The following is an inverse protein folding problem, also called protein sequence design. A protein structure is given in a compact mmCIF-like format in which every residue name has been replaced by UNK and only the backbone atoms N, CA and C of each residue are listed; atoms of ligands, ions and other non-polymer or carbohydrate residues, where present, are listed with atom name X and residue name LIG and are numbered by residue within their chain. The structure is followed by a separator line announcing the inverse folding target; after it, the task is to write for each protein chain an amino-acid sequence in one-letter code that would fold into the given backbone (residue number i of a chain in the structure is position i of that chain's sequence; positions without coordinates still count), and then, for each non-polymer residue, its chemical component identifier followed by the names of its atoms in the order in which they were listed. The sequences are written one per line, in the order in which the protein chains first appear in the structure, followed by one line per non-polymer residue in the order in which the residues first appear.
data_IF_916421162899
#
_entry.id   IF_916421162899
#
_cell.length_a   1.000
_cell.length_b   1.000
_cell.length_c   1.000
_cell.angle_alpha   90.00
_cell.angle_beta   90.00
_cell.angle_gamma   90.00
#
_symmetry.space_group_name_H-M   'P 1'
#
loop_
_entity.id
_entity.type
_entity.pdbx_description
1 polymer ?
#
# COMPACT_ATOMS: atom_id res chain seq x y z
N UNK A 1 49.95 -23.50 42.19
CA UNK A 1 48.80 -24.20 41.88
C UNK A 1 47.83 -23.07 42.17
N UNK A 2 47.53 -22.77 41.83
CA UNK A 2 46.00 -21.54 41.60
C UNK A 2 44.78 -22.20 40.94
N UNK A 3 44.05 -22.29 41.23
CA UNK A 3 42.61 -22.91 39.70
C UNK A 3 42.50 -22.22 38.37
N UNK A 4 42.49 -22.90 37.83
CA UNK A 4 41.92 -22.19 36.45
C UNK A 4 40.09 -21.93 36.38
N UNK A 5 39.92 -20.77 36.00
CA UNK A 5 38.19 -20.75 36.15
C UNK A 5 37.87 -20.67 34.79
N UNK A 6 37.59 -21.65 34.28
CA UNK A 6 36.86 -22.06 32.71
C UNK A 6 35.74 -21.35 32.69
N UNK A 7 36.02 -20.19 31.63
CA UNK A 7 35.04 -19.20 31.07
C UNK A 7 34.45 -20.34 30.16
N UNK A 8 32.86 -21.05 30.33
CA UNK A 8 32.26 -21.75 29.13
C UNK A 8 31.55 -20.57 28.46
N UNK A 9 32.38 -20.61 27.38
CA UNK A 9 31.29 -19.59 26.12
C UNK A 9 30.28 -20.67 25.83
N UNK A 10 29.30 -20.70 25.97
CA UNK A 10 27.87 -20.41 25.11
C UNK A 10 27.89 -20.66 23.48
N UNK A 11 28.03 -22.10 22.96
CA UNK A 11 28.01 -22.37 21.16
C UNK A 11 26.81 -21.42 20.81
N UNK A 12 27.15 -20.40 20.14
CA UNK A 12 26.25 -19.98 19.42
C UNK A 12 25.76 -20.52 18.25
N UNK A 13 24.85 -21.18 18.55
CA UNK A 13 23.70 -22.02 17.30
C UNK A 13 23.31 -21.09 16.54
N UNK A 14 23.86 -21.35 15.46
CA UNK A 14 23.11 -20.28 14.51
C UNK A 14 21.91 -20.40 14.22
N UNK A 15 21.85 -18.80 14.67
CA UNK A 15 20.34 -18.45 14.31
C UNK A 15 20.36 -18.25 12.64
N UNK A 16 20.05 -19.53 12.71
CA UNK A 16 19.04 -19.68 10.44
C UNK A 16 17.72 -19.10 10.95
N UNK A 17 17.43 -17.71 10.57
CA UNK A 17 15.84 -17.48 10.11
C UNK A 17 14.98 -18.25 10.16
N UNK A 18 14.26 -18.65 11.76
CA UNK A 18 12.98 -19.35 11.13
C UNK A 18 12.28 -18.35 10.83
N UNK A 19 11.96 -19.01 9.60
CA UNK A 19 10.80 -18.66 8.69
C UNK A 19 9.58 -19.09 9.27
N UNK A 20 9.16 -18.21 10.18
CA UNK A 20 7.73 -18.73 10.75
C UNK A 20 6.46 -18.71 9.75
N UNK A 21 6.60 -19.63 9.35
CA UNK A 21 5.42 -20.49 8.78
C UNK A 21 4.75 -20.62 10.33
N UNK A 22 4.25 -19.32 11.00
CA UNK A 22 3.37 -19.75 11.95
C UNK A 22 1.91 -20.07 11.07
N UNK A 23 1.53 -21.33 11.43
CA UNK A 23 0.55 -22.15 10.84
C UNK A 23 -1.06 -21.85 11.62
N UNK A 24 -1.40 -20.58 12.09
CA UNK A 24 -2.69 -19.68 12.11
C UNK A 24 -2.35 -18.85 10.94
N UNK A 25 -2.76 -19.22 9.76
CA UNK A 25 -3.56 -17.83 9.22
C UNK A 25 -4.40 -16.61 9.36
N UNK A 26 -4.29 -15.57 8.64
CA UNK A 26 -5.01 -14.47 9.00
C UNK A 26 -6.65 -15.02 9.48
N UNK A 27 -7.44 -15.77 8.87
CA UNK A 27 -7.90 -16.58 9.63
C UNK A 27 -7.73 -17.54 10.74
N UNK A 28 -8.11 -17.41 12.15
CA UNK A 28 -8.28 -17.36 13.10
C UNK A 28 -8.85 -18.87 13.09
N UNK A 29 -8.72 -19.84 13.77
CA UNK A 29 -9.77 -21.76 13.80
C UNK A 29 -11.24 -21.33 13.63
N UNK A 30 -11.77 -20.05 13.90
CA UNK A 30 -13.27 -19.71 13.88
C UNK A 30 -14.43 -19.00 13.42
N UNK A 31 -12.93 -18.56 11.86
CA UNK A 31 -13.15 -17.51 10.96
C UNK A 31 -14.51 -18.36 10.44
N UNK A 32 -15.65 -17.78 9.62
CA UNK A 32 -17.07 -18.45 9.31
C UNK A 32 -16.75 -17.62 7.36
N UNK A 33 -16.25 -16.75 7.43
CA UNK A 33 -15.99 -15.77 6.38
C UNK A 33 -15.38 -16.98 4.83
N UNK A 34 -15.81 -15.84 4.04
CA UNK A 34 -14.85 -16.44 2.38
C UNK A 34 -13.23 -16.27 2.57
N UNK A 35 -12.91 -17.77 2.15
CA UNK A 35 -11.55 -17.03 1.95
C UNK A 35 -11.12 -16.97 0.91
N UNK A 36 -10.01 -16.23 0.64
CA UNK A 36 -9.28 -16.17 -1.08
C UNK A 36 -9.16 -17.06 -2.04
N UNK A 37 -9.73 -17.30 -2.82
CA UNK A 37 -9.33 -18.17 -3.91
C UNK A 37 -8.84 -17.57 -5.07
N UNK A 38 -8.15 -17.81 -5.96
CA UNK A 38 -7.49 -16.68 -7.01
C UNK A 38 -8.53 -17.39 -8.23
N UNK A 39 -8.66 -18.26 -8.14
CA UNK A 39 -9.56 -19.13 -9.30
C UNK A 39 -10.75 -18.60 -9.58
N UNK A 40 -11.47 -18.18 -8.08
CA UNK A 40 -12.71 -17.82 -8.29
C UNK A 40 -12.79 -15.96 -8.07
N UNK A 41 -11.94 -15.27 -7.50
CA UNK A 41 -11.98 -13.79 -6.90
C UNK A 41 -11.40 -12.60 -7.97
N UNK A 42 -10.28 -13.48 -8.81
CA UNK A 42 -9.56 -12.55 -9.93
C UNK A 42 -10.33 -13.07 -11.01
N UNK A 43 -10.21 -11.37 -11.94
CA UNK A 43 -10.29 -11.58 -13.20
C UNK A 43 -9.67 -10.65 -13.91
N UNK A 44 -8.42 -10.70 -13.79
CA UNK A 44 -7.25 -10.20 -13.94
C UNK A 44 -6.88 -10.21 -15.52
N UNK A 45 -6.87 -8.84 -16.57
CA UNK A 45 -6.24 -8.80 -17.75
C UNK A 45 -5.31 -7.40 -17.57
N UNK A 46 -4.10 -7.65 -18.13
CA UNK A 46 -3.37 -6.14 -18.38
C UNK A 46 -4.08 -5.41 -18.93
N UNK A 47 -3.78 -3.56 -18.27
CA UNK A 47 -4.01 -3.04 -18.87
C UNK A 47 -3.48 -2.56 -20.43
N UNK A 48 -4.33 -2.62 -21.33
CA UNK A 48 -4.32 -1.43 -22.61
C UNK A 48 -3.38 -0.60 -23.08
N UNK A 49 -3.22 0.07 -22.35
CA UNK A 49 -2.23 0.92 -21.93
C UNK A 49 -1.29 1.51 -20.67
N UNK A 50 0.30 1.89 -20.60
CA UNK A 50 0.88 2.42 -19.58
C UNK A 50 0.91 3.54 -19.85
N UNK A 51 1.04 4.67 -19.02
CA UNK A 51 1.74 5.98 -18.99
C UNK A 51 3.29 5.76 -18.80
N UNK A 52 4.24 6.39 -18.70
CA UNK A 52 5.29 6.50 -18.54
C UNK A 52 5.40 8.01 -17.98
N UNK A 53 6.69 7.91 -17.00
CA UNK A 53 6.87 9.53 -16.56
C UNK A 53 6.92 10.23 -17.57
N UNK A 54 7.65 10.21 -18.06
CA UNK A 54 7.89 11.31 -19.85
C UNK A 54 6.47 11.65 -20.10
N UNK A 55 5.84 10.36 -20.28
CA UNK A 55 4.51 11.11 -21.16
C UNK A 55 3.55 12.10 -19.77
N UNK A 56 4.54 12.37 -18.30
CA UNK A 56 3.72 13.48 -17.88
C UNK A 56 4.92 14.53 -18.04
N UNK A 57 6.21 14.35 -18.63
CA UNK A 57 6.74 15.24 -18.68
C UNK A 57 7.76 15.48 -17.26
N UNK A 58 7.38 14.31 -16.64
CA UNK A 58 8.35 14.03 -15.47
C UNK A 58 9.29 13.12 -15.53
N UNK A 59 10.91 13.16 -14.60
CA UNK A 59 11.82 12.25 -14.93
C UNK A 59 11.40 11.22 -14.38
N UNK A 60 12.11 9.95 -15.19
CA UNK A 60 12.16 8.61 -14.01
C UNK A 60 12.43 8.50 -13.05
N UNK A 61 12.06 7.40 -12.26
CA UNK A 61 12.00 7.47 -10.86
C UNK A 61 13.34 6.00 -10.55
N UNK A 62 13.59 6.12 -9.75
CA UNK A 62 14.83 4.96 -9.55
C UNK A 62 14.08 3.66 -9.08
N UNK A 63 12.56 3.65 -9.18
CA UNK A 63 11.72 2.33 -9.17
C UNK A 63 11.52 1.93 -10.08
N UNK A 64 10.60 3.07 -11.38
CA UNK A 64 10.18 2.26 -12.26
C UNK A 64 9.96 3.54 -13.24
N UNK A 65 9.83 3.22 -14.63
CA UNK A 65 9.48 4.60 -15.21
C UNK A 65 7.64 4.68 -15.93
N UNK A 66 6.81 3.48 -15.06
CA UNK A 66 5.84 3.37 -15.16
C UNK A 66 4.72 4.63 -13.95
N UNK A 67 4.60 5.71 -14.69
CA UNK A 67 3.91 6.62 -14.56
C UNK A 67 2.46 6.37 -13.43
N UNK A 68 1.68 5.79 -14.29
CA UNK A 68 0.46 4.96 -14.42
C UNK A 68 -0.53 4.33 -15.39
N UNK A 69 -1.58 3.16 -14.83
CA UNK A 69 -2.33 2.45 -15.86
C UNK A 69 -3.59 3.06 -16.69
N UNK A 70 -3.87 2.51 -17.63
CA UNK A 70 -5.43 2.82 -17.90
C UNK A 70 -5.84 1.74 -16.77
N UNK A 71 -7.19 1.64 -16.57
CA UNK A 71 -7.82 0.98 -15.66
C UNK A 71 -7.77 -0.62 -16.76
N UNK A 72 -7.44 -2.05 -15.18
CA UNK A 72 -7.53 -2.79 -15.64
C UNK A 72 -8.77 -3.79 -15.05
N UNK A 73 -9.16 -4.92 -15.80
CA UNK A 73 -9.51 -5.74 -14.72
C UNK A 73 -8.62 -6.74 -13.74
N UNK A 74 -8.99 -6.78 -12.79
CA UNK A 74 -8.46 -7.35 -11.54
C UNK A 74 -9.46 -8.37 -10.77
N UNK A 75 -10.29 -7.61 -10.02
CA UNK A 75 -11.31 -8.99 -9.30
C UNK A 75 -12.49 -8.85 -10.50
N UNK A 76 -12.60 -10.17 -10.13
CA UNK A 76 -14.27 -10.90 -10.46
C UNK A 76 -15.13 -10.28 -9.78
N UNK A 77 -16.38 -10.37 -10.42
CA UNK A 77 -17.84 -10.12 -9.33
C UNK A 77 -17.64 -10.61 -7.95
N UNK A 78 -17.45 -12.07 -7.68
CA UNK A 78 -17.16 -13.00 -6.39
C UNK A 78 -16.12 -11.91 -5.50
N UNK A 79 -15.09 -11.60 -6.38
CA UNK A 79 -13.91 -10.84 -5.35
C UNK A 79 -14.66 -9.29 -4.79
N UNK A 80 -15.31 -8.92 -5.82
CA UNK A 80 -15.67 -7.67 -5.18
C UNK A 80 -16.66 -7.98 -3.87
N UNK A 81 -17.91 -8.92 -4.02
CA UNK A 81 -18.65 -8.93 -3.09
C UNK A 81 -18.40 -9.38 -1.80
N UNK A 82 -16.86 -9.99 -1.61
CA UNK A 82 -15.92 -10.50 -0.76
C UNK A 82 -15.59 -9.83 -0.10
N UNK A 83 -14.71 -8.69 -1.29
CA UNK A 83 -14.36 -6.98 -0.35
C UNK A 83 -15.34 -6.65 0.25
N UNK A 84 -16.18 -6.14 0.06
CA UNK A 84 -17.97 -5.06 0.25
C UNK A 84 -18.46 -6.52 1.60
N UNK A 85 -18.48 -7.16 1.83
CA UNK A 85 -19.19 -8.12 2.49
C UNK A 85 -17.63 -7.99 3.90
N UNK A 86 -16.15 -8.07 3.64
CA UNK A 86 -15.64 -7.46 4.94
C UNK A 86 -15.52 -5.70 5.41
N UNK A 87 -15.67 -4.92 4.46
CA UNK A 87 -15.47 -3.34 4.86
C UNK A 87 -16.56 -3.02 5.56
N UNK A 88 -17.94 -3.69 5.12
CA UNK A 88 -19.29 -3.40 5.49
C UNK A 88 -19.63 -4.14 6.81
N UNK A 89 -18.79 -4.86 7.15
CA UNK A 89 -19.24 -5.49 8.32
C UNK A 89 -18.98 -4.58 9.36
N UNK A 90 -20.00 -5.42 10.37
CA UNK A 90 -20.25 -4.38 11.93
C UNK A 90 -19.05 -4.12 12.30
N UNK A 91 -17.97 -5.34 12.58
CA UNK A 91 -16.71 -5.07 13.38
C UNK A 91 -15.64 -3.98 12.63
N UNK A 92 -16.07 -4.06 11.24
CA UNK A 92 -15.17 -3.47 10.40
C UNK A 92 -15.38 -1.94 10.64
N UNK A 93 -17.03 -1.51 10.30
CA UNK A 93 -17.18 -0.12 10.33
C UNK A 93 -17.24 0.18 11.99
N UNK A 94 -17.35 -0.72 13.11
CA UNK A 94 -17.30 -0.16 14.71
C UNK A 94 -15.95 0.20 14.69
N UNK A 95 -15.00 0.08 13.95
CA UNK A 95 -13.35 -0.41 14.58
C UNK A 95 -12.11 0.32 14.06
N UNK A 96 -12.69 0.40 12.71
CA UNK A 96 -12.17 1.21 11.58
C UNK A 96 -12.25 2.15 10.72
N UNK A 97 -13.59 2.90 10.66
CA UNK A 97 -14.03 3.88 9.97
C UNK A 97 -14.08 5.49 10.90
N UNK A 98 -13.43 6.33 9.91
CA UNK A 98 -13.22 7.50 10.51
C UNK A 98 -14.10 8.02 9.65
N UNK A 99 -14.51 9.56 9.77
CA UNK A 99 -15.63 10.29 9.33
C UNK A 99 -14.11 11.12 8.82
N UNK A 100 -14.29 11.98 7.53
CA UNK A 100 -13.95 12.64 6.66
C UNK A 100 -14.52 13.85 6.24
N UNK A 101 -14.90 14.32 5.58
CA UNK A 101 -16.09 15.66 5.19
C UNK A 101 -17.64 14.54 5.28
N UNK A 102 -18.18 16.09 5.45
CA UNK A 102 -19.36 15.74 4.97
C UNK A 102 -20.20 14.87 4.05
N UNK A 103 -20.88 13.73 4.02
CA UNK A 103 -21.00 12.56 3.21
C UNK A 103 -20.03 11.72 2.61
N UNK A 104 -18.99 11.95 3.62
CA UNK A 104 -17.72 10.40 3.29
C UNK A 104 -17.56 10.27 4.42
N UNK A 105 -16.52 8.98 4.13
CA UNK A 105 -16.29 8.08 5.40
C UNK A 105 -14.94 7.38 4.67
N UNK A 106 -13.55 7.51 5.46
CA UNK A 106 -12.72 6.50 5.11
C UNK A 106 -12.92 5.53 6.40
N UNK A 107 -12.62 3.87 5.93
CA UNK A 107 -12.71 2.92 6.69
C UNK A 107 -10.94 2.33 6.12
N UNK A 108 -10.11 2.42 7.54
CA UNK A 108 -8.93 1.17 7.04
C UNK A 108 -8.28 0.96 8.85
N UNK A 109 -7.23 0.09 8.67
CA UNK A 109 -6.46 -0.40 9.52
C UNK A 109 -7.39 -1.69 9.61
N UNK A 110 -8.41 -2.25 8.82
CA UNK A 110 -9.01 -3.36 8.76
C UNK A 110 -8.35 -4.87 8.97
N UNK A 111 -7.11 -4.87 7.69
CA UNK A 111 -6.44 -6.10 7.99
C UNK A 111 -5.57 -6.01 8.98
N UNK A 112 -4.82 -7.10 9.53
CA UNK A 112 -5.51 -9.10 9.24
C UNK A 112 -7.16 -8.98 10.20
N UNK A 113 -6.99 -8.20 11.26
CA UNK A 113 -8.23 -8.55 12.60
C UNK A 113 -9.50 -9.03 11.72
N UNK A 114 -9.83 -8.34 10.83
CA UNK A 114 -11.10 -7.77 10.75
C UNK A 114 -11.60 -7.92 9.10
N UNK A 115 -10.36 -8.22 8.51
CA UNK A 115 -10.81 -8.69 7.16
C UNK A 115 -9.64 -9.52 6.18
N UNK A 116 -9.69 -11.03 6.64
CA UNK A 116 -8.38 -12.09 6.22
C UNK A 116 -8.68 -12.72 5.45
N UNK A 117 -10.19 -12.10 4.30
CA UNK A 117 -10.03 -12.31 2.79
C UNK A 117 -9.35 -11.34 2.20
N UNK A 118 -9.57 -10.03 2.72
CA UNK A 118 -8.65 -9.07 1.86
C UNK A 118 -7.07 -8.75 2.38
N UNK A 119 -6.79 -9.24 3.73
CA UNK A 119 -5.55 -9.71 3.64
C UNK A 119 -4.73 -10.99 3.27
N UNK A 120 -5.66 -12.20 2.65
CA UNK A 120 -5.62 -13.02 1.68
C UNK A 120 -5.09 -12.64 0.30
N UNK A 121 -6.03 -11.51 -0.10
CA UNK A 121 -6.18 -11.08 -1.91
C UNK A 121 -4.95 -10.41 -1.39
N UNK A 122 -4.68 -9.71 -0.70
CA UNK A 122 -3.09 -8.92 -0.67
C UNK A 122 -1.91 -9.05 -0.86
N UNK A 123 -1.37 -10.54 -0.45
CA UNK A 123 -0.67 -11.39 0.27
C UNK A 123 -0.81 -12.47 -0.69
N UNK A 124 -0.96 -12.49 -1.34
CA UNK A 124 -1.66 -13.68 -2.45
C UNK A 124 -0.19 -13.57 -3.48
N UNK A 125 0.30 -14.45 -3.88
CA UNK A 125 1.14 -14.50 -4.65
C UNK A 125 0.96 -14.07 -6.29
N UNK A 126 0.14 -14.87 -6.44
CA UNK A 126 -0.84 -14.47 -8.01
C UNK A 126 -0.95 -13.16 -7.98
N UNK A 127 -1.55 -11.87 -6.88
CA UNK A 127 -2.10 -10.64 -6.99
C UNK A 127 -0.55 -9.81 -6.99
N UNK A 128 0.59 -10.01 -5.95
CA UNK A 128 1.53 -9.64 -5.55
C UNK A 128 2.71 -9.86 -7.13
N UNK A 129 2.51 -10.67 -7.85
CA UNK A 129 2.54 -10.76 -9.79
C UNK A 129 2.44 -10.18 -10.10
N UNK A 130 0.72 -9.81 -10.29
CA UNK A 130 0.26 -9.30 -11.35
C UNK A 130 0.74 -7.74 -11.33
N UNK A 131 0.56 -7.36 -9.90
CA UNK A 131 0.82 -6.05 -9.07
C UNK A 131 2.59 -5.64 -9.35
N UNK A 132 3.41 -6.43 -9.24
CA UNK A 132 4.76 -6.57 -9.78
C UNK A 132 5.58 -6.29 -11.37
N UNK A 133 4.33 -7.30 -11.77
CA UNK A 133 4.58 -6.64 -13.52
C UNK A 133 4.27 -5.36 -14.38
N UNK A 134 2.77 -5.74 -13.43
CA UNK A 134 2.52 -3.61 -13.99
C UNK A 134 3.04 -2.96 -13.33
N UNK A 135 3.18 -2.98 -12.16
CA UNK A 135 4.59 -1.78 -11.76
C UNK A 135 6.50 -1.52 -12.87
N UNK A 136 6.35 -2.97 -12.69
CA UNK A 136 8.11 -2.81 -13.20
C UNK A 136 8.99 -3.05 -12.43
N UNK A 137 8.55 -3.33 -11.62
CA UNK A 137 8.96 -3.87 -9.99
C UNK A 137 8.71 -4.68 -9.32
N UNK A 138 9.44 -5.47 -8.24
CA UNK A 138 8.96 -6.29 -7.41
C UNK A 138 8.32 -5.62 -6.09
N UNK A 139 7.33 -5.51 -6.22
CA UNK A 139 6.29 -5.23 -4.81
C UNK A 139 5.49 -5.57 -3.90
N UNK A 140 5.40 -5.26 -2.96
CA UNK A 140 5.12 -5.63 -1.28
C UNK A 140 3.44 -5.05 -0.64
N UNK A 141 3.24 -5.16 -0.31
CA UNK A 141 2.03 -4.02 0.74
C UNK A 141 3.03 -3.26 1.21
N UNK A 142 2.72 -2.30 1.61
CA UNK A 142 3.60 -1.10 2.09
C UNK A 142 3.50 -1.32 3.66
N UNK A 143 2.37 -2.26 4.37
CA UNK A 143 2.20 -2.11 5.76
C UNK A 143 0.67 -3.03 5.79
N UNK A 144 0.26 -3.60 6.52
CA UNK A 144 -1.15 -4.66 6.63
C UNK A 144 -2.42 -3.18 7.15
N UNK A 145 -1.84 -2.16 7.61
CA UNK A 145 -2.48 -0.74 7.96
C UNK A 145 -3.37 -0.01 6.60
N UNK A 146 -2.10 -0.23 5.41
CA UNK A 146 -2.45 0.27 4.20
C UNK A 146 -3.08 -0.79 2.97
N UNK A 147 -3.62 -1.86 3.69
CA UNK A 147 -4.43 -3.04 2.62
C UNK A 147 -5.77 -2.57 2.87
N UNK A 148 -6.08 -2.60 1.59
CA UNK A 148 -7.19 -1.90 1.44
C UNK A 148 -8.37 -0.83 2.05
N UNK A 149 -7.45 0.46 2.24
CA UNK A 149 -8.09 1.75 3.05
C UNK A 149 -9.45 1.76 1.87
N UNK A 150 -10.46 1.86 2.22
CA UNK A 150 -11.91 2.42 1.28
C UNK A 150 -12.55 3.64 1.98
N UNK A 151 -12.42 4.30 0.72
CA UNK A 151 -12.92 5.32 0.19
C UNK A 151 -14.18 5.56 0.22
N UNK A 152 -15.52 5.97 0.82
CA UNK A 152 -16.72 6.15 0.54
C UNK A 152 -17.41 7.29 0.65
N UNK A 153 -17.65 7.62 -0.54
CA UNK A 153 -18.98 8.67 -0.73
C UNK A 153 -20.05 8.22 -0.72
N UNK A 154 -20.84 8.58 0.42
CA UNK A 154 -22.40 8.49 0.81
C UNK A 154 -23.39 9.27 -0.36
N UNK A 155 -24.10 8.71 -0.22
CA UNK A 155 -26.05 9.38 -0.88
C UNK A 155 -26.40 10.11 0.07
N UNK A 156 -27.60 10.01 -0.43
CA UNK A 156 -28.61 11.56 0.40
C UNK A 156 -28.73 11.16 1.91
N UNK A 157 -28.46 9.80 2.25
CA UNK A 157 -29.12 10.03 3.60
C UNK A 157 -27.61 9.72 4.92
N UNK A 158 -26.66 10.24 4.28
CA UNK A 158 -25.46 10.22 4.87
C UNK A 158 -24.83 9.34 6.25
N UNK A 159 -24.49 9.29 7.30
CA UNK A 159 -23.47 8.16 8.13
C UNK A 159 -24.16 7.22 8.18
N UNK A 160 -25.49 7.38 8.65
CA UNK A 160 -26.34 6.07 9.28
C UNK A 160 -26.60 5.13 8.00
N UNK A 161 -26.24 5.59 6.41
CA UNK A 161 -26.04 4.58 5.58
C UNK A 161 -25.16 4.07 5.29
N UNK A 162 -23.92 4.11 5.89
CA UNK A 162 -23.27 3.23 5.68
C UNK A 162 -23.14 1.67 6.12
N UNK A 163 -24.01 1.60 7.25
CA UNK A 163 -24.10 0.30 7.67
C UNK A 163 -25.50 -0.19 7.09
N UNK A 164 -25.76 0.32 6.37
CA UNK A 164 -27.33 -0.24 5.28
C UNK A 164 -26.28 -0.26 4.07
N UNK A 165 -25.48 -0.19 3.38
CA UNK A 165 -24.73 -0.26 2.48
C UNK A 165 -24.72 -2.14 1.96
N UNK A 166 -24.93 -2.39 1.06
CA UNK A 166 -25.17 -3.28 0.53
C UNK A 166 -23.98 -4.52 -0.20
N UNK A 167 -24.31 -5.54 0.17
CA UNK A 167 -22.61 -6.14 -0.48
C UNK A 167 -22.79 -5.84 -2.10
N UNK A 168 -23.87 -6.81 -2.39
CA UNK A 168 -24.20 -6.74 -3.85
C UNK A 168 -24.34 -4.82 -4.30
N UNK A 169 -23.05 -3.98 -5.12
CA UNK A 169 -23.31 -2.79 -5.57
C UNK A 169 -24.45 -2.45 -6.07
N UNK A 170 -25.25 -1.37 -5.93
CA UNK A 170 -26.38 -1.19 -6.74
C UNK A 170 -26.27 -0.81 -8.15
N UNK A 171 -27.06 -1.20 -9.15
CA UNK A 171 -26.69 -1.09 -10.21
C UNK A 171 -27.50 0.42 -10.60
N UNK A 172 -26.16 1.11 -11.23
CA UNK A 172 -26.23 2.47 -11.90
C UNK A 172 -27.03 2.85 -12.99
N UNK A 173 -28.30 2.24 -12.78
CA UNK A 173 -29.69 2.31 -13.81
C UNK A 173 -29.63 4.11 -14.16
N UNK A 174 -30.35 4.14 -15.50
CA UNK A 174 -30.02 5.83 -16.01
C UNK A 174 -31.41 6.31 -14.69
N UNK A 175 -32.02 5.44 -14.21
CA UNK A 175 -33.09 6.11 -13.36
C UNK A 175 -32.84 5.72 -12.18
N UNK A 176 -31.92 4.97 -11.84
CA UNK A 176 -31.62 5.48 -10.04
C UNK A 176 -30.40 6.66 -10.09
N UNK A 177 -29.70 7.43 -11.22
CA UNK A 177 -29.15 8.43 -11.25
C UNK A 177 -29.93 9.60 -11.41
N UNK A 178 -30.99 9.25 -12.24
CA UNK A 178 -32.40 10.69 -12.07
C UNK A 178 -33.21 10.77 -11.31
N UNK A 179 -33.31 9.49 -10.51
CA UNK A 179 -34.08 9.28 -8.84
C UNK A 179 -32.84 10.61 -7.68
N UNK A 180 -31.34 9.99 -7.47
CA UNK A 180 -30.81 10.19 -7.10
C UNK A 180 -30.17 11.67 -7.18
N UNK A 181 -30.34 12.11 -8.75
CA UNK A 181 -30.24 13.93 -9.35
C UNK A 181 -31.75 14.75 -8.58
N UNK A 182 -32.49 14.09 -8.26
CA UNK A 182 -34.13 14.14 -7.81
C UNK A 182 -34.28 14.85 -6.54
N UNK A 183 -33.62 13.88 -6.10
CA UNK A 183 -33.51 13.49 -4.09
C UNK A 183 -32.29 14.80 -3.99
N UNK A 184 -31.02 14.74 -4.65
CA UNK A 184 -29.91 15.79 -3.98
C UNK A 184 -30.33 17.13 -4.81
N UNK A 185 -32.18 17.28 -5.83
CA UNK A 185 -31.96 18.78 -6.02
C UNK A 185 -33.34 19.38 -4.87
N UNK A 186 -33.96 18.20 -4.03
CA UNK A 186 -34.40 18.40 -2.97
C UNK A 186 -33.93 18.74 -2.14
N UNK A 187 -33.05 18.21 -1.69
CA UNK A 187 -31.92 18.80 -0.74
C UNK A 187 -31.36 20.03 -0.79
N UNK A 188 -30.83 20.50 -2.02
CA UNK A 188 -29.86 21.84 -2.07
C UNK A 188 -31.41 22.76 -1.59
N UNK A 189 -32.34 22.71 -1.48
CA UNK A 189 -33.97 23.34 -0.94
C UNK A 189 -33.93 23.23 0.36
N UNK A 190 -33.40 22.60 1.05
CA UNK A 190 -32.96 22.88 2.34
C UNK A 190 -31.45 22.98 2.50
N UNK A 191 -31.28 24.35 3.13
CA UNK A 191 -29.60 24.61 3.31
C UNK A 191 -29.05 23.81 2.95
N UNK A 192 -28.39 23.88 2.61
CA UNK A 192 -27.27 22.92 1.28
C UNK A 192 -25.81 23.25 2.94
N UNK A 193 -25.38 22.20 3.29
CA UNK A 193 -24.26 22.14 4.37
C UNK A 193 -23.38 22.49 3.49
N UNK A 194 -22.95 22.41 1.83
CA UNK A 194 -21.49 22.03 1.42
C UNK A 194 -21.87 21.90 0.02
N UNK A 195 -20.84 23.09 -0.21
CA UNK A 195 -19.82 23.68 -1.50
C UNK A 195 -19.34 22.26 -2.15
N UNK A 196 -20.11 21.39 -2.88
CA UNK A 196 -19.43 20.69 -3.79
C UNK A 196 -18.93 20.69 -4.87
N UNK A 197 -18.53 22.33 -5.47
CA UNK A 197 -17.59 22.85 -6.40
C UNK A 197 -16.21 22.38 -5.64
N UNK A 198 -15.49 22.32 -4.53
CA UNK A 198 -14.32 21.83 -4.45
C UNK A 198 -13.77 20.54 -4.43
N UNK A 199 -12.78 20.21 -4.55
CA UNK A 199 -12.25 18.98 -4.84
C UNK A 199 -11.87 17.76 -3.65
N UNK A 200 -12.44 16.70 -3.94
CA UNK A 200 -12.59 16.37 -3.02
C UNK A 200 -11.08 15.98 -1.95
N UNK A 201 -10.33 15.30 -2.84
CA UNK A 201 -8.82 15.36 -2.37
C UNK A 201 -8.20 16.53 -2.77
N UNK A 202 -7.37 17.47 -1.82
CA UNK A 202 -7.00 18.75 -2.17
C UNK A 202 -5.30 17.80 -3.49
N UNK A 203 -4.77 18.87 -3.91
CA UNK A 203 -3.66 18.43 -4.85
C UNK A 203 -2.50 18.00 -3.69
N UNK A 204 -2.18 16.66 -4.21
CA UNK A 204 -1.32 16.02 -3.21
C UNK A 204 -0.24 14.82 -3.94
N UNK A 205 0.59 15.02 -2.83
CA UNK A 205 1.38 13.18 -2.96
C UNK A 205 1.28 12.19 -2.15
N UNK A 206 1.03 11.28 -2.85
CA UNK A 206 0.54 9.65 -1.85
C UNK A 206 1.86 9.78 -1.06
N UNK A 207 1.76 9.06 0.59
CA UNK A 207 2.44 8.94 1.31
C UNK A 207 3.62 7.52 1.16
N UNK A 208 3.16 6.33 -0.04
CA UNK A 208 3.67 5.04 -0.35
C UNK A 208 4.29 5.73 -1.73
N UNK A 209 5.11 4.74 -2.47
CA UNK A 209 5.86 5.00 -3.82
C UNK A 209 4.79 4.32 -4.63
N UNK A 210 3.94 3.48 -4.80
CA UNK A 210 2.99 2.97 -5.13
C UNK A 210 1.56 2.35 -4.71
N UNK A 211 0.30 3.36 -5.46
CA UNK A 211 -0.59 2.80 -5.02
C UNK A 211 -1.69 2.13 -6.12
N UNK A 212 -2.51 1.00 -5.84
CA UNK A 212 -3.28 0.67 -6.33
C UNK A 212 -4.56 0.65 -6.14
N UNK A 213 -5.68 1.42 -7.16
CA UNK A 213 -7.06 2.10 -6.58
C UNK A 213 -7.84 0.83 -6.86
N UNK A 214 -8.66 0.68 -6.91
CA UNK A 214 -10.04 -0.49 -7.22
C UNK A 214 -11.31 0.41 -6.98
N UNK A 215 -12.08 -0.22 -7.83
CA UNK A 215 -13.76 0.51 -7.86
C UNK A 215 -14.60 -0.62 -7.44
N UNK A 216 -15.26 -0.67 -6.02
CA UNK A 216 -16.17 -1.38 -5.63
C UNK A 216 -17.67 -1.23 -6.01
N UNK A 217 -17.97 0.15 -6.72
CA UNK A 217 -19.10 0.80 -7.15
C UNK A 217 -19.37 0.22 -8.72
N UNK A 218 -20.91 0.32 -8.96
CA UNK A 218 -20.87 0.08 -10.51
C UNK A 218 -20.89 1.44 -10.80
N UNK A 219 -18.98 1.67 -11.69
CA UNK A 219 -19.39 2.94 -12.31
C UNK A 219 -19.70 2.96 -13.87
N UNK A 220 -20.29 2.59 -14.61
CA UNK A 220 -20.65 2.43 -16.03
C UNK A 220 -20.84 3.30 -16.57
N UNK A 221 -21.75 4.57 -15.67
CA UNK A 221 -22.86 5.61 -16.10
C UNK A 221 -22.07 7.01 -15.15
N UNK A 222 -20.58 6.42 -14.42
CA UNK A 222 -20.33 7.64 -13.71
C UNK A 222 -20.12 9.04 -14.25
N UNK A 223 -20.26 10.24 -14.00
CA UNK A 223 -19.62 11.21 -14.56
C UNK A 223 -18.74 11.67 -13.43
N UNK A 224 -17.54 12.20 -14.16
CA UNK A 224 -16.60 12.85 -12.63
C UNK A 224 -15.93 11.88 -11.95
N UNK A 225 -15.46 11.75 -11.13
CA UNK A 225 -14.68 10.99 -10.50
C UNK A 225 -12.87 10.20 -11.21
N UNK A 226 -12.90 11.09 -12.19
CA UNK A 226 -11.41 10.81 -12.85
C UNK A 226 -10.90 11.28 -12.04
N UNK A 227 -9.23 10.75 -12.25
CA UNK A 227 -7.54 11.56 -11.27
C UNK A 227 -6.99 12.38 -12.11
N UNK A 228 -6.32 13.77 -11.71
CA UNK A 228 -6.01 13.96 -12.76
C UNK A 228 -4.96 14.42 -11.94
N UNK A 229 -3.98 14.24 -13.07
CA UNK A 229 -2.07 14.11 -12.88
C UNK A 229 -1.66 15.77 -12.91
N UNK A 230 -0.61 16.16 -12.28
CA UNK A 230 -0.10 17.60 -12.66
C UNK A 230 1.55 16.71 -13.54
N UNK A 231 1.82 17.50 -14.88
CA UNK A 231 2.70 17.30 -15.71
C UNK A 231 4.00 18.29 -15.01
N UNK A 232 4.91 17.88 -15.41
CA UNK A 232 6.47 18.48 -15.19
C UNK A 232 6.89 19.44 -16.04
N UNK A 233 5.93 20.09 -16.81
CA UNK A 233 5.64 20.99 -18.03
C UNK A 233 4.35 21.90 -17.14
N UNK A 234 3.82 21.58 -16.22
CA UNK A 234 3.05 22.35 -15.43
C UNK A 234 1.03 22.42 -15.33
N UNK A 235 1.21 21.86 -16.99
CA UNK A 235 0.10 20.84 -17.53
C UNK A 235 -1.08 20.13 -16.76
N UNK A 236 -2.03 19.47 -16.73
CA UNK A 236 -2.46 18.43 -16.24
C UNK A 236 -2.91 17.56 -17.31
N UNK A 237 -3.15 16.18 -16.68
CA UNK A 237 -3.99 14.98 -17.67
C UNK A 237 -4.72 13.77 -16.86
N UNK A 238 -5.77 14.00 -17.16
CA UNK A 238 -7.04 13.20 -16.93
C UNK A 238 -7.28 11.40 -17.18
N UNK A 239 -7.25 10.85 -16.12
CA UNK A 239 -6.81 9.46 -16.06
C UNK A 239 -8.25 8.92 -15.99
N UNK A 240 -8.78 7.86 -16.58
CA UNK A 240 -10.30 7.11 -16.88
C UNK A 240 -10.47 6.83 -15.41
N UNK A 241 -11.33 6.59 -14.47
CA UNK A 241 -11.60 6.17 -13.46
C UNK A 241 -11.32 4.77 -13.85
N UNK A 242 -11.70 3.44 -12.33
CA UNK A 242 -11.63 2.21 -12.89
C UNK A 242 -12.82 2.21 -12.85
N UNK A 243 -13.71 1.41 -13.41
CA UNK A 243 -14.94 0.38 -13.60
C UNK A 243 -15.18 -0.67 -12.58
N UNK A 244 -15.92 -1.72 -12.05
CA UNK A 244 -16.44 -2.04 -11.06
C UNK A 244 -15.25 -3.21 -11.08
N UNK A 245 -14.11 -3.15 -10.30
CA UNK A 245 -13.74 -4.92 -10.17
C UNK A 245 -12.19 -4.67 -10.82
N UNK A 246 -12.46 -3.19 -11.66
CA UNK A 246 -11.19 -2.22 -12.40
C UNK A 246 -10.25 -2.30 -11.37
N UNK A 247 -8.76 -1.76 -11.69
CA UNK A 247 -7.72 -1.63 -10.97
C UNK A 247 -7.38 -0.44 -11.28
N UNK A 248 -5.79 0.61 -11.03
CA UNK A 248 -5.55 1.27 -11.83
C UNK A 248 -4.41 1.59 -11.02
N UNK A 249 -2.92 1.35 -11.27
CA UNK A 249 -1.85 1.90 -10.79
C UNK A 249 -1.24 2.78 -11.23
N UNK A 250 -0.80 3.61 -9.39
CA UNK A 250 -0.22 5.00 -9.57
C UNK A 250 1.04 4.99 -8.99
N UNK A 251 2.03 5.67 -9.46
CA UNK A 251 3.53 6.18 -8.95
C UNK A 251 2.84 7.15 -7.67
N UNK A 252 2.14 6.75 -6.67
CA UNK A 252 1.41 8.51 -6.01
C UNK A 252 2.12 9.33 -5.27
N UNK A 253 3.54 8.87 -4.73
CA UNK A 253 4.22 9.64 -4.26
C UNK A 253 5.18 10.51 -4.82
N UNK A 254 5.49 10.37 -6.20
CA UNK A 254 6.22 10.85 -7.44
C UNK A 254 5.59 11.61 -7.94
N UNK A 255 3.70 11.35 -8.11
CA UNK A 255 2.93 12.17 -8.84
C UNK A 255 2.35 13.10 -8.44
N UNK A 256 2.32 14.49 -8.27
CA UNK A 256 1.12 15.21 -7.56
C UNK A 256 -0.09 14.96 -8.52
N UNK A 257 -1.42 14.87 -7.53
CA UNK A 257 -2.27 14.61 -8.18
C UNK A 257 -3.93 15.10 -7.68
N UNK A 258 -5.30 14.72 -7.81
CA UNK A 258 -6.42 14.84 -7.35
C UNK A 258 -7.48 14.17 -7.75
N UNK A 259 -8.16 13.81 -7.44
CA UNK A 259 -9.81 13.18 -7.78
C UNK A 259 -10.79 14.06 -8.35
N UNK A 260 -11.75 14.39 -8.70
CA UNK A 260 -12.54 14.85 -9.09
C UNK A 260 -13.86 14.29 -8.57
N UNK A 261 -14.69 15.22 -7.98
CA UNK A 261 -15.96 14.76 -7.53
C UNK A 261 -16.88 13.56 -8.18
N UNK A 262 -17.40 12.84 -8.10
CA UNK A 262 -18.42 11.98 -8.47
C UNK A 262 -19.87 12.59 -8.13
N UNK A 263 -20.41 13.39 -8.92
CA UNK A 263 -21.90 14.36 -8.96
C UNK A 263 -23.71 12.95 -9.59
N UNK A 264 -23.11 11.73 -9.52
CA UNK A 264 -24.45 11.97 -10.19
C UNK A 264 -24.68 9.88 -10.03
N UNK A 265 -23.85 9.65 -8.63
CA UNK A 265 -23.87 8.03 -8.48
C UNK A 265 -24.53 7.59 -6.49
N UNK A 266 -25.31 6.75 -7.15
CA UNK A 266 -25.76 6.52 -5.63
C UNK A 266 -24.78 5.97 -4.55
N UNK A 267 -23.39 5.67 -4.72
CA UNK A 267 -22.46 5.39 -3.82
C UNK A 267 -20.95 5.47 -4.90
N UNK A 268 -20.37 5.72 -4.41
CA UNK A 268 -18.95 4.97 -4.89
C UNK A 268 -18.14 4.78 -3.98
N UNK A 269 -17.80 3.67 -3.66
CA UNK A 269 -16.98 2.99 -2.77
C UNK A 269 -15.57 2.60 -3.39
N UNK A 270 -14.14 2.75 -3.11
CA UNK A 270 -12.92 2.71 -3.59
C UNK A 270 -12.18 2.25 -2.90
N UNK A 271 -11.30 0.81 -2.80
CA UNK A 271 -10.25 0.47 -2.04
C UNK A 271 -8.49 1.04 -2.88
N UNK A 272 -8.18 1.13 -1.79
CA UNK A 272 -6.83 1.61 -1.88
C UNK A 272 -5.65 0.99 -1.42
N UNK A 273 -4.82 0.10 -1.65
CA UNK A 273 -3.60 -0.86 -1.49
C UNK A 273 -2.95 0.29 -1.71
N UNK A 274 -1.66 0.56 -0.62
CA UNK A 274 -0.44 1.06 -0.60
C UNK A 274 0.85 -0.14 -1.32
N UNK A 275 1.58 0.23 -1.88
CA UNK A 275 2.81 -0.70 -1.74
C UNK A 275 4.12 -0.19 -1.89
N UNK A 276 5.13 -0.58 -1.64
CA UNK A 276 6.61 -1.05 -1.33
C UNK A 276 7.86 -1.55 -2.20
N UNK A 277 8.79 -1.33 -2.91
CA UNK A 277 9.37 -2.36 -3.35
C UNK A 277 9.95 -3.00 -2.16
N UNK A 278 9.72 -4.58 -2.75
CA UNK A 278 10.52 -5.94 -2.00
C UNK A 278 11.42 -5.60 -1.51
N UNK A 279 12.60 -5.29 -2.78
CA UNK A 279 13.86 -5.33 -2.53
C UNK A 279 14.50 -4.34 -1.66
N UNK A 280 15.03 -4.84 -0.61
CA UNK A 280 15.25 -3.75 0.97
C UNK A 280 16.71 -2.99 0.33
N UNK A 281 17.35 -3.28 -0.86
CA UNK A 281 18.44 -2.28 -1.44
C UNK A 281 18.00 -0.97 -2.69
N UNK A 282 16.40 -0.71 -2.96
CA UNK A 282 15.74 -0.22 -3.48
C UNK A 282 15.52 1.03 -2.61
N UNK A 283 15.03 2.22 -3.59
CA UNK A 283 14.31 3.46 -2.57
C UNK A 283 13.68 2.94 -2.03
N UNK A 284 12.86 3.39 -0.76
CA UNK A 284 11.64 3.30 -0.16
C UNK A 284 11.32 4.63 0.79
N UNK A 285 10.55 5.46 -0.45
CA UNK A 285 10.70 6.74 0.53
C UNK A 285 9.27 6.96 0.84
N UNK A 286 8.38 5.92 1.21
CA UNK A 286 7.02 5.75 1.96
C UNK A 286 7.37 6.76 3.36
N UNK A 287 6.50 7.62 3.77
CA UNK A 287 6.13 8.46 4.57
C UNK A 287 4.76 8.22 5.53
N UNK A 288 4.79 9.28 6.44
CA UNK A 288 3.44 9.01 7.67
C UNK A 288 2.26 10.20 7.00
N UNK A 289 2.77 11.12 6.78
CA UNK A 289 2.59 12.37 6.59
C UNK A 289 1.13 12.58 6.27
N UNK A 290 0.72 11.69 5.08
CA UNK A 290 -1.13 12.28 5.17
C UNK A 290 -1.80 10.74 5.74
N UNK A 291 -1.28 10.08 6.25
CA UNK A 291 -1.73 8.60 6.89
C UNK A 291 -1.98 8.81 8.39
N UNK A 292 -1.85 9.64 9.23
CA UNK A 292 -1.68 9.57 10.50
C UNK A 292 -2.92 10.20 11.23
N UNK A 293 -3.91 11.14 10.82
CA UNK A 293 -4.94 11.87 10.75
C UNK A 293 -6.17 10.93 10.96
N UNK A 294 -6.09 9.76 10.27
CA UNK A 294 -7.31 8.56 10.41
C UNK A 294 -6.65 7.44 10.56
N UNK A 295 -5.60 7.40 11.31
CA UNK A 295 -5.18 5.90 12.30
C UNK A 295 -5.26 5.88 13.52
N UNK A 296 -5.64 4.56 13.90
CA UNK A 296 -4.59 4.15 15.07
C UNK A 296 -3.39 4.14 14.97
N UNK A 297 -3.04 5.09 15.55
CA UNK A 297 -1.39 5.81 15.42
C UNK A 297 -0.57 4.60 16.43
N UNK A 298 -1.05 3.90 17.23
CA UNK A 298 -0.06 2.44 18.03
C UNK A 298 0.07 1.50 17.15
N UNK A 299 -1.06 1.42 15.99
CA UNK A 299 -0.57 -0.17 15.34
C UNK A 299 -0.22 0.67 14.43
N UNK A 300 -0.46 1.54 13.93
CA UNK A 300 0.61 2.32 12.22
C UNK A 300 1.69 2.42 13.09
N UNK A 301 2.46 2.93 13.57
CA UNK A 301 3.69 3.32 14.65
C UNK A 301 4.66 2.09 14.79
N UNK A 302 3.60 0.45 15.10
CA UNK A 302 4.22 -0.22 15.39
C UNK A 302 4.31 -1.33 13.71
N UNK A 303 3.86 -1.18 12.88
CA UNK A 303 3.76 -1.73 11.64
C UNK A 303 5.10 -1.09 10.86
N UNK A 304 4.73 0.52 10.70
CA UNK A 304 5.69 0.87 10.60
C UNK A 304 7.24 0.93 10.78
N UNK A 305 6.96 1.14 12.37
CA UNK A 305 8.59 0.77 12.66
C UNK A 305 9.26 -0.78 12.59
N UNK A 306 8.42 -1.29 12.79
CA UNK A 306 9.07 -3.03 12.36
C UNK A 306 9.14 -3.10 11.23
N UNK A 307 8.55 -2.63 10.58
CA UNK A 307 8.94 -3.22 8.89
C UNK A 307 10.03 -2.35 8.20
N UNK A 308 10.61 -1.53 9.03
CA UNK A 308 11.54 -0.16 8.52
C UNK A 308 13.07 -1.19 9.36
N UNK A 309 12.79 -1.79 10.45
CA UNK A 309 13.67 -2.53 11.36
C UNK A 309 14.04 -3.83 10.13
N UNK A 310 13.29 -4.00 10.18
CA UNK A 310 13.10 -5.43 8.98
C UNK A 310 14.22 -5.53 7.90
N UNK A 311 14.05 -4.02 7.22
CA UNK A 311 14.68 -3.77 6.16
C UNK A 311 16.20 -3.34 6.89
N UNK A 312 16.51 -2.75 7.51
CA UNK A 312 17.69 -2.12 8.21
C UNK A 312 18.29 -3.24 8.36
N UNK A 313 18.11 -4.22 9.51
CA UNK A 313 18.72 -5.81 9.31
C UNK A 313 18.78 -6.64 8.12
N UNK A 314 18.20 -6.49 7.17
CA UNK A 314 18.58 -7.39 5.60
C UNK A 314 19.38 -6.24 5.19
N UNK A 315 19.49 -4.89 5.06
CA UNK A 315 20.59 -4.21 4.44
C UNK A 315 21.93 -4.85 5.18
N UNK A 316 22.04 -4.66 6.64
CA UNK A 316 23.23 -5.18 7.21
C UNK A 316 23.42 -6.13 6.85
N UNK A 317 22.35 -8.00 6.77
CA UNK A 317 22.79 -9.26 6.57
C UNK A 317 23.34 -8.81 5.29
N UNK A 318 22.89 -8.33 3.84
CA UNK A 318 23.41 -8.36 3.16
C UNK A 318 25.10 -7.24 2.70
N UNK A 319 25.10 -6.28 3.57
CA UNK A 319 26.53 -5.84 3.82
C UNK A 319 27.30 -6.88 4.50
N UNK A 320 27.15 -7.16 5.30
CA UNK A 320 28.00 -8.41 6.26
C UNK A 320 28.28 -9.41 4.69
N UNK A 321 27.57 -9.69 3.88
CA UNK A 321 27.77 -11.22 3.47
C UNK A 321 28.65 -10.54 2.77
N UNK A 322 28.47 -9.11 1.95
CA UNK A 322 29.54 -8.70 0.62
C UNK A 322 30.85 -8.93 1.06
N UNK A 323 30.93 -8.22 2.55
CA UNK A 323 32.40 -8.29 3.01
C UNK A 323 32.71 -9.34 3.28
N UNK A 324 32.50 -10.74 3.58
CA UNK A 324 32.66 -11.71 3.76
C UNK A 324 32.99 -12.45 2.40
N UNK A 325 32.41 -12.16 1.51
CA UNK A 325 32.76 -12.92 0.34
C UNK A 325 33.95 -11.90 -0.53
N UNK A 326 34.34 -10.77 -0.14
CA UNK A 326 35.14 -9.73 -0.92
C UNK A 326 36.53 -10.32 0.48
N UNK A 327 36.48 -10.47 1.25
CA UNK A 327 37.55 -11.20 2.25
C UNK A 327 38.06 -12.36 1.86
N UNK A 328 36.73 -13.36 1.61
CA UNK A 328 37.33 -14.73 0.82
C UNK A 328 37.97 -14.61 -0.27
N UNK A 329 38.13 -13.93 -1.12
CA UNK A 329 38.32 -13.43 -2.34
C UNK A 329 39.68 -12.85 -2.18
N UNK A 330 39.83 -11.78 -1.27
CA UNK A 330 41.11 -11.51 -1.01
C UNK A 330 42.56 -12.47 -0.69
N UNK A 331 41.76 -13.23 0.57
CA UNK A 331 42.61 -14.51 0.86
C UNK A 331 43.21 -15.04 0.15
N UNK A 332 41.92 -15.60 -0.57
CA UNK A 332 42.75 -16.83 -1.70
C UNK A 332 43.82 -16.00 -2.53
N UNK A 333 43.98 -14.66 -3.05
CA UNK A 333 44.95 -13.91 -4.01
C UNK A 333 46.07 -13.32 -3.17
N UNK A 334 46.00 -13.74 -1.80
CA UNK A 334 47.09 -12.82 -0.65
C UNK A 334 47.49 -13.85 -0.02
N UNK A 335 47.14 -15.02 0.33
CA UNK A 335 47.80 -15.80 0.76
C UNK A 335 48.05 -17.08 -0.22
N UNK A 336 49.10 -17.81 -0.10
CA UNK A 336 49.31 -19.52 -0.94
C UNK A 336 49.07 -20.19 -0.25
N UNK A 337 48.24 -20.35 0.89
CA UNK A 337 47.56 -21.39 1.76
C UNK A 337 46.39 -21.25 1.69
N UNK A 338 46.01 -20.17 1.13
CA UNK A 338 44.46 -19.49 1.23
C UNK A 338 44.14 -19.92 2.52
N UNK A 339 44.50 -19.86 4.17
CA UNK A 339 43.79 -19.71 5.46
C UNK A 339 43.04 -18.71 5.77
N UNK A 340 41.89 -18.66 6.15
CA UNK A 340 41.54 -17.63 6.47
C UNK A 340 41.75 -17.53 8.14
N UNK A 341 42.27 -16.02 8.41
CA UNK A 341 42.92 -15.16 9.67
C UNK A 341 43.41 -14.45 9.06
N UNK A 342 43.91 -14.19 7.66
CA UNK A 342 45.10 -13.09 7.47
C UNK A 342 45.09 -12.20 6.22
N UNK A 343 44.28 -12.00 5.74
CA UNK A 343 44.47 -10.60 4.78
C UNK A 343 45.14 -9.51 5.17
N UNK A 344 45.65 -9.79 3.89
CA UNK A 344 46.81 -8.15 3.82
C UNK A 344 46.40 -7.45 2.62
N UNK A 345 45.29 -7.62 1.61
CA UNK A 345 44.39 -6.45 0.73
C UNK A 345 43.55 -6.25 1.37
N UNK A 346 43.16 -4.84 1.30
CA UNK A 346 42.10 -3.87 1.77
C UNK A 346 40.86 -4.90 1.67
N UNK A 347 39.85 -5.07 2.64
CA UNK A 347 38.51 -5.96 2.36
C UNK A 347 37.58 -4.63 2.58
N UNK A 348 37.70 -3.64 3.43
CA UNK A 348 36.83 -2.98 4.39
C UNK A 348 37.31 -1.42 3.63
N UNK A 349 36.89 -0.83 2.17
CA UNK A 349 36.56 0.16 1.97
C UNK A 349 36.05 1.07 3.27
N UNK A 350 36.96 2.31 3.78
CA UNK A 350 36.27 2.89 4.69
C UNK A 350 35.42 4.13 4.37
N UNK A 351 35.29 4.68 3.35
CA UNK A 351 34.72 5.65 2.59
C UNK A 351 33.43 5.16 2.12
N UNK A 352 33.26 3.84 1.82
CA UNK A 352 31.77 3.31 1.10
C UNK A 352 31.29 2.59 2.56
N UNK A 353 32.12 2.10 3.06
CA UNK A 353 31.18 2.02 4.74
C UNK A 353 30.38 2.78 5.42
N UNK A 354 31.91 4.44 5.77
CA UNK A 354 31.06 5.84 6.25
C UNK A 354 29.53 5.54 5.32
N UNK A 355 29.87 5.97 3.74
CA UNK A 355 28.60 6.46 3.41
C UNK A 355 27.56 5.49 3.21
N UNK A 356 27.39 4.18 3.63
CA UNK A 356 26.55 3.45 3.70
C UNK A 356 25.55 3.40 5.38
N UNK A 357 26.65 4.00 5.98
CA UNK A 357 26.54 3.85 7.93
C UNK A 357 25.90 5.29 7.64
N UNK A 358 25.93 6.18 6.88
CA UNK A 358 25.17 7.29 6.58
C UNK A 358 23.85 6.95 6.37
N UNK A 359 23.53 6.34 5.67
CA UNK A 359 22.06 6.40 4.48
C UNK A 359 21.58 5.34 5.29
N UNK A 360 21.80 4.58 6.47
CA UNK A 360 21.55 3.53 7.19
C UNK A 360 20.76 4.45 8.68
N UNK A 361 21.76 5.67 9.11
CA UNK A 361 21.34 6.48 9.97
C UNK A 361 20.00 7.15 9.84
N UNK A 362 20.31 7.84 8.31
CA UNK A 362 19.19 8.75 7.92
C UNK A 362 18.18 7.89 7.75
N UNK A 363 18.12 6.60 7.60
CA UNK A 363 17.05 5.80 7.15
C UNK A 363 16.26 6.18 8.77
N UNK A 364 16.68 5.89 9.33
CA UNK A 364 16.36 5.84 11.28
C UNK A 364 15.83 7.05 11.83
N UNK A 365 16.66 8.16 11.28
CA UNK A 365 16.03 8.97 11.79
C UNK A 365 14.63 9.62 11.07
N UNK A 366 14.78 9.04 9.75
CA UNK A 366 13.31 9.55 9.33
C UNK A 366 12.03 8.44 9.86
N UNK A 367 12.68 6.93 10.10
CA UNK A 367 11.41 6.40 10.70
C UNK A 367 10.87 7.40 11.98
N UNK A 368 12.21 7.68 12.68
CA UNK A 368 11.42 8.39 13.84
C UNK A 368 10.63 9.91 13.83
N UNK A 369 11.56 10.29 12.41
CA UNK A 369 10.67 12.07 12.42
C UNK A 369 9.03 11.91 12.33
N UNK A 370 8.51 10.34 11.02
CA UNK A 370 7.43 10.14 10.86
C UNK A 370 6.22 10.12 12.37
N UNK A 371 7.36 9.60 13.09
CA UNK A 371 6.17 9.56 14.53
C UNK A 371 5.92 10.42 15.15
N UNK A 372 5.01 10.23 16.31
CA UNK A 372 4.59 11.55 17.23
C UNK A 372 4.15 10.56 18.43
N UNK A 373 4.65 11.46 19.56
CA UNK A 373 4.52 10.79 21.04
C UNK A 373 2.90 10.85 20.75
N UNK A 374 2.78 9.45 21.19
CA UNK A 374 0.88 9.35 21.91
C UNK A 374 0.73 9.66 23.34
N UNK A 375 -0.34 10.71 22.85
CA UNK A 375 -0.75 11.38 24.41
C UNK A 375 -1.65 10.18 25.30
#
# INVERSE_FOLDING_TARGET
MAPSVALEIPHAAGILPKTSQSQDGPAGPNYTGTLFNPAKHLSFSPPSKTLQMSDLALSPTALSNIATTEPFPLLSHDGVLAHRQEIFSPGVLDNCMHHTRPGSVQIRGMAPRYAPFIHQFWHSPEVLRIISDVAGVELVPAMDYEISHANVQLGAGGLEEVRGTPVEPPVATEEAIENFRKEKEKEKKREAVTDQTRPIIEWHKDSHPFVVVVMLSDARHMAGGETELMKGDGTTLKVKSPQMGCAVLLQGRYITHTAAPVTNMPERVTIVTSFRPKNPMLLDETTNANVRNKSHLSELYYQWTTYRLDVLAERARIAAETLRKRYDDNVKQSDPEGKKGLCRTETVDAAAMQKWADEQIAYIQQTMYEMRPLA
#
